data_IF_486092284862
#
_entry.id   IF_486092284862
#
_cell.length_a   1.000
_cell.length_b   1.000
_cell.length_c   1.000
_cell.angle_alpha   90.00
_cell.angle_beta   90.00
_cell.angle_gamma   90.00
#
_symmetry.space_group_name_H-M   'P 1'
#
loop_
_entity.id
_entity.type
_entity.pdbx_description
1 polymer ?
#
# COMPACT_ATOMS: atom_id res chain seq x y z
N UNK A 1 76.00 -41.62 1.73
CA UNK A 1 76.84 -40.47 0.92
C UNK A 1 75.96 -39.13 0.87
N UNK A 2 76.33 -38.89 2.30
CA UNK A 2 77.07 -37.08 1.59
C UNK A 2 76.08 -35.94 0.57
N UNK A 3 76.19 -35.31 1.21
CA UNK A 3 76.32 -33.97 2.26
C UNK A 3 76.12 -32.49 1.74
N UNK A 4 75.25 -31.69 2.46
CA UNK A 4 75.33 -30.62 2.38
C UNK A 4 74.87 -29.55 0.97
N UNK A 5 74.38 -28.70 1.30
CA UNK A 5 74.11 -27.16 2.08
C UNK A 5 72.85 -26.40 2.10
N UNK A 6 72.11 -25.59 2.85
CA UNK A 6 72.82 -25.34 4.20
C UNK A 6 71.38 -24.32 4.95
N UNK A 7 71.59 -24.71 6.48
CA UNK A 7 70.66 -24.21 7.53
C UNK A 7 70.98 -22.65 7.44
N UNK A 8 69.94 -21.34 8.19
CA UNK A 8 69.97 -20.25 9.11
C UNK A 8 68.57 -19.96 8.65
N UNK A 9 67.61 -20.49 9.93
CA UNK A 9 67.75 -19.71 11.43
C UNK A 9 66.76 -18.17 10.97
N UNK A 10 65.92 -17.97 11.56
CA UNK A 10 64.92 -18.55 12.27
C UNK A 10 64.05 -17.32 13.19
N UNK A 11 63.04 -17.35 14.04
CA UNK A 11 62.17 -16.55 14.34
C UNK A 11 62.43 -15.24 14.25
N UNK A 12 61.18 -14.58 13.37
CA UNK A 12 61.13 -12.93 14.19
C UNK A 12 59.40 -12.68 13.66
N UNK A 13 58.53 -13.08 14.91
CA UNK A 13 57.25 -12.37 14.63
C UNK A 13 56.48 -12.32 13.60
N UNK A 14 55.39 -12.76 13.83
CA UNK A 14 53.86 -12.44 12.87
C UNK A 14 53.64 -11.25 13.96
N UNK A 15 53.96 -10.17 13.79
CA UNK A 15 53.02 -9.01 13.78
C UNK A 15 52.31 -8.90 13.16
N UNK A 16 50.74 -9.32 13.38
CA UNK A 16 49.59 -9.20 12.36
C UNK A 16 49.04 -7.31 12.73
N UNK A 17 49.77 -6.75 11.45
CA UNK A 17 49.14 -5.29 11.31
C UNK A 17 48.28 -5.28 11.29
N UNK A 18 47.47 -4.64 12.01
CA UNK A 18 46.42 -4.02 12.16
C UNK A 18 46.13 -2.82 11.28
N UNK A 19 46.74 -2.65 10.01
CA UNK A 19 46.36 -1.63 8.84
C UNK A 19 44.68 -2.07 8.95
N UNK A 20 44.08 -0.30 9.37
CA UNK A 20 43.25 0.67 9.32
C UNK A 20 41.78 -0.22 8.27
N UNK A 21 41.21 -1.11 9.45
CA UNK A 21 39.92 -1.43 8.33
C UNK A 21 39.10 0.24 9.21
N UNK A 22 39.07 1.34 8.42
CA UNK A 22 38.36 2.45 9.14
C UNK A 22 36.97 1.90 10.27
N UNK A 23 37.23 2.26 11.44
CA UNK A 23 35.59 2.33 12.29
C UNK A 23 34.76 2.99 11.45
N UNK A 24 33.89 2.28 10.95
CA UNK A 24 32.36 2.65 10.47
C UNK A 24 31.81 3.63 11.90
N UNK A 25 32.18 4.74 11.51
CA UNK A 25 31.05 5.64 12.51
C UNK A 25 29.64 5.19 12.03
N UNK A 26 29.39 4.79 13.47
CA UNK A 26 27.99 4.14 13.41
C UNK A 26 27.61 5.31 13.98
N UNK A 27 27.01 6.30 13.12
CA UNK A 27 26.67 7.49 13.96
C UNK A 27 25.38 7.46 14.67
N UNK A 28 25.38 7.71 15.68
CA UNK A 28 24.41 7.06 16.98
C UNK A 28 23.13 7.93 15.81
N UNK A 29 21.84 7.70 15.78
CA UNK A 29 21.09 8.22 15.29
C UNK A 29 20.36 9.38 15.79
N UNK A 30 20.36 10.50 14.65
CA UNK A 30 20.34 11.70 15.63
C UNK A 30 19.26 11.73 16.56
N UNK A 31 19.36 12.39 17.50
CA UNK A 31 18.03 12.57 18.55
C UNK A 31 17.47 13.87 17.83
N UNK A 32 16.50 13.54 16.95
CA UNK A 32 15.57 13.99 16.45
C UNK A 32 13.95 14.26 17.21
N UNK A 33 13.32 15.60 16.61
CA UNK A 33 11.81 15.49 17.72
C UNK A 33 11.14 16.19 16.10
N UNK A 34 9.93 15.45 16.20
CA UNK A 34 8.95 16.27 15.48
C UNK A 34 8.33 18.10 16.28
N UNK A 35 8.65 18.66 15.13
CA UNK A 35 8.30 20.09 15.31
C UNK A 35 7.05 20.55 14.93
N UNK A 36 6.96 20.11 14.03
CA UNK A 36 5.89 20.77 13.08
C UNK A 36 5.17 19.95 12.04
N UNK A 37 3.88 19.85 11.91
CA UNK A 37 3.19 18.93 10.63
C UNK A 37 2.26 20.22 10.51
N UNK A 38 2.16 20.28 8.68
CA UNK A 38 1.69 20.62 7.86
C UNK A 38 0.65 19.48 7.09
N UNK A 39 -0.25 19.88 6.46
CA UNK A 39 -1.18 19.38 5.86
C UNK A 39 -1.69 20.45 4.33
N UNK A 40 -1.88 19.98 3.54
CA UNK A 40 -1.73 20.18 1.90
C UNK A 40 -3.16 19.90 1.23
N UNK A 41 -4.07 20.55 0.68
CA UNK A 41 -4.92 20.17 -0.63
C UNK A 41 -3.92 19.93 -1.59
N UNK A 42 -4.77 18.66 -2.42
CA UNK A 42 -3.92 18.28 -3.76
C UNK A 42 -4.81 19.07 -4.65
N UNK A 43 -4.33 20.36 -5.66
CA UNK A 43 -4.81 21.09 -6.50
C UNK A 43 -5.41 19.91 -7.71
N UNK A 44 -6.92 20.63 -7.94
CA UNK A 44 -7.99 19.87 -8.78
C UNK A 44 -9.15 18.84 -8.33
N UNK A 45 -8.16 18.35 -6.99
CA UNK A 45 -9.00 17.07 -6.41
C UNK A 45 -9.97 17.74 -5.37
N UNK A 46 -11.69 17.66 -5.83
CA UNK A 46 -11.98 18.22 -4.70
C UNK A 46 -13.33 17.03 -4.10
N UNK A 47 -13.19 15.93 -4.98
CA UNK A 47 -13.72 14.88 -4.30
C UNK A 47 -14.39 14.57 -2.52
N UNK A 48 -15.17 14.90 -2.73
CA UNK A 48 -15.44 14.27 -0.89
C UNK A 48 -15.67 12.70 -0.21
N UNK A 49 -14.52 12.27 -1.02
CA UNK A 49 -14.18 11.17 -0.28
C UNK A 49 -13.18 10.43 0.47
N UNK A 50 -13.78 10.77 1.66
CA UNK A 50 -12.52 10.33 2.93
C UNK A 50 -11.31 9.18 2.72
N UNK A 51 -11.99 8.62 2.11
CA UNK A 51 -11.19 7.41 1.86
C UNK A 51 -10.25 7.24 0.93
N UNK A 52 -10.69 7.78 -0.05
CA UNK A 52 -9.49 8.52 -1.15
C UNK A 52 -9.29 9.93 -0.99
N UNK A 53 -9.23 10.52 0.09
CA UNK A 53 -8.58 11.54 0.08
C UNK A 53 -6.74 11.59 -0.40
N UNK A 54 -6.61 12.87 -0.93
CA UNK A 54 -4.79 12.98 -1.47
C UNK A 54 -4.88 14.52 -1.10
N UNK A 55 -4.82 14.42 0.45
CA UNK A 55 -4.45 15.83 1.39
C UNK A 55 -2.60 14.93 1.22
N UNK A 56 -1.71 15.80 1.44
CA UNK A 56 -0.21 15.75 1.92
C UNK A 56 0.31 16.06 2.82
N UNK A 57 0.51 15.27 3.69
CA UNK A 57 1.34 15.38 4.95
C UNK A 57 2.55 15.43 5.04
N UNK A 58 2.97 16.88 5.99
CA UNK A 58 4.48 17.00 5.73
C UNK A 58 4.63 17.06 7.21
N UNK A 59 5.53 16.41 7.71
CA UNK A 59 6.70 16.10 9.14
C UNK A 59 7.91 16.95 9.39
N UNK A 60 8.09 18.03 9.65
CA UNK A 60 8.89 18.43 9.85
C UNK A 60 9.63 18.12 10.86
N UNK A 61 11.47 17.82 11.30
CA UNK A 61 11.77 17.46 12.35
C UNK A 61 12.82 18.61 12.73
N UNK A 62 13.14 18.74 14.21
CA UNK A 62 14.65 19.79 14.48
C UNK A 62 15.67 19.91 14.16
N UNK A 63 16.25 18.39 13.47
CA UNK A 63 17.16 18.27 12.94
C UNK A 63 17.22 18.64 11.14
N UNK A 64 15.83 19.28 10.45
CA UNK A 64 15.45 19.91 9.66
C UNK A 64 14.99 18.87 8.38
N UNK A 65 15.44 17.39 8.85
CA UNK A 65 14.64 16.46 7.88
C UNK A 65 13.24 16.59 7.63
N UNK A 66 12.69 16.22 6.85
CA UNK A 66 11.31 16.21 6.27
C UNK A 66 10.64 15.27 5.49
N UNK A 67 9.79 14.63 6.28
CA UNK A 67 9.17 13.30 5.79
C UNK A 67 7.75 13.57 4.69
N UNK A 68 7.15 13.00 4.05
CA UNK A 68 5.66 13.35 3.13
C UNK A 68 4.84 11.64 3.64
N UNK A 69 4.05 12.19 3.79
CA UNK A 69 2.64 11.09 3.33
C UNK A 69 1.50 11.65 2.54
N UNK A 70 0.76 10.38 2.11
CA UNK A 70 -0.42 11.24 1.74
C UNK A 70 -1.74 10.37 2.65
N UNK A 71 -3.26 11.32 2.37
CA UNK A 71 -4.17 10.85 2.76
C UNK A 71 -5.18 11.77 4.41
N UNK A 72 -5.82 11.19 4.86
CA UNK A 72 -6.82 11.50 5.92
C UNK A 72 -7.73 13.01 5.62
N UNK A 73 -8.34 13.05 6.65
CA UNK A 73 -9.25 14.41 6.31
C UNK A 73 -8.59 14.95 7.46
N UNK A 74 -8.86 16.56 7.07
CA UNK A 74 -8.18 17.47 7.62
C UNK A 74 -8.26 17.61 9.56
N UNK A 75 -9.79 17.39 10.30
CA UNK A 75 -9.84 17.16 11.01
C UNK A 75 -9.05 15.71 12.08
N UNK A 76 -9.40 14.91 10.80
CA UNK A 76 -8.29 13.76 11.31
C UNK A 76 -7.19 13.73 12.00
N UNK A 77 -6.48 14.46 10.67
CA UNK A 77 -5.14 14.66 10.55
C UNK A 77 -4.51 15.58 11.77
N UNK A 78 -5.32 16.56 11.83
CA UNK A 78 -5.32 17.27 12.84
C UNK A 78 -4.94 16.55 14.63
N UNK A 79 -6.07 15.92 14.47
CA UNK A 79 -6.25 15.36 16.24
C UNK A 79 -5.02 14.61 16.25
N UNK A 80 -4.64 13.83 15.70
CA UNK A 80 -3.56 12.96 14.94
C UNK A 80 -2.67 13.42 15.17
N UNK A 81 -2.23 14.37 14.63
CA UNK A 81 -1.01 15.17 14.35
C UNK A 81 -0.38 16.21 15.85
N UNK A 82 -1.46 16.70 16.76
CA UNK A 82 -1.21 16.89 18.38
C UNK A 82 -0.76 15.69 19.13
N UNK A 83 -0.90 15.05 18.87
CA UNK A 83 -0.39 13.86 19.41
C UNK A 83 1.05 13.45 19.35
N UNK A 84 1.79 14.02 18.21
CA UNK A 84 2.69 13.36 17.58
C UNK A 84 4.46 14.81 17.93
N UNK A 85 3.44 15.74 18.17
CA UNK A 85 4.55 17.25 18.40
C UNK A 85 5.21 16.68 19.62
N UNK A 86 6.77 16.74 19.34
CA UNK A 86 7.77 16.22 20.35
C UNK A 86 8.37 14.91 20.53
N UNK A 87 7.11 14.16 19.75
CA UNK A 87 7.85 12.47 19.95
C UNK A 87 8.96 13.26 19.14
N UNK A 88 9.88 11.53 19.31
CA UNK A 88 11.05 11.32 18.46
C UNK A 88 10.74 10.06 17.15
N UNK A 89 10.57 10.87 16.15
CA UNK A 89 10.10 10.55 14.77
C UNK A 89 10.91 9.17 14.52
N UNK A 90 11.77 8.50 14.85
CA UNK A 90 12.48 7.15 14.95
C UNK A 90 11.48 5.91 15.50
N UNK A 91 10.64 6.25 16.78
CA UNK A 91 9.99 5.26 17.73
C UNK A 91 8.58 5.28 16.37
N UNK A 92 8.56 5.28 15.73
CA UNK A 92 7.46 4.52 14.45
C UNK A 92 6.50 3.80 15.16
N UNK A 93 6.87 2.80 15.41
CA UNK A 93 5.44 1.69 15.65
C UNK A 93 4.80 2.74 17.40
N UNK A 94 5.89 3.32 18.16
CA UNK A 94 5.21 3.55 19.72
C UNK A 94 4.80 5.02 19.47
N UNK A 95 4.86 5.62 18.12
CA UNK A 95 3.85 6.20 18.22
C UNK A 95 2.62 6.18 17.04
N UNK A 96 2.97 5.10 16.34
CA UNK A 96 1.67 4.19 15.64
C UNK A 96 0.86 3.71 17.11
N UNK A 97 1.41 3.01 18.03
CA UNK A 97 0.23 2.81 18.86
C UNK A 97 -0.39 3.87 19.92
N UNK A 98 0.43 4.63 20.43
CA UNK A 98 -0.03 6.23 21.23
C UNK A 98 -1.01 6.67 20.12
N UNK A 99 -1.35 6.76 18.44
CA UNK A 99 -2.07 7.21 18.33
C UNK A 99 -3.28 6.59 18.08
N UNK A 100 -3.13 5.30 17.46
CA UNK A 100 -4.20 4.24 17.56
C UNK A 100 -4.64 3.83 18.66
N UNK A 101 -4.39 3.90 19.55
CA UNK A 101 -4.69 3.35 21.15
C UNK A 101 -5.22 4.56 22.10
N UNK A 102 -4.62 5.94 21.09
CA UNK A 102 -4.81 6.91 21.94
C UNK A 102 -6.60 7.87 21.84
N UNK A 103 -7.27 8.06 22.98
CA UNK A 103 -8.30 8.51 22.84
C UNK A 103 -9.10 7.40 23.07
N UNK A 104 -8.89 6.07 23.71
CA UNK A 104 -9.86 5.45 24.24
C UNK A 104 -10.60 4.63 23.41
N UNK A 105 -11.17 4.93 22.39
CA UNK A 105 -12.15 4.44 21.51
C UNK A 105 -11.21 3.43 20.13
N UNK A 106 -11.69 2.51 19.88
CA UNK A 106 -11.01 2.13 18.50
C UNK A 106 -10.76 2.60 17.27
N UNK A 107 -9.91 2.94 16.24
CA UNK A 107 -9.81 3.46 15.41
C UNK A 107 -11.11 2.66 14.52
N UNK A 108 -11.46 4.28 13.64
CA UNK A 108 -12.57 3.92 12.66
C UNK A 108 -12.25 4.59 11.38
N UNK A 109 -12.38 4.09 10.24
CA UNK A 109 -11.64 4.27 8.77
C UNK A 109 -11.18 5.68 8.84
N UNK A 110 -11.14 6.81 9.26
CA UNK A 110 -11.17 8.22 8.90
C UNK A 110 -9.75 8.18 9.98
N UNK A 111 -9.80 7.71 11.31
CA UNK A 111 -8.69 7.50 11.92
C UNK A 111 -7.27 6.73 11.52
N UNK A 112 -8.08 5.88 11.13
CA UNK A 112 -6.81 4.62 9.86
C UNK A 112 -6.09 5.53 9.11
N UNK A 113 -6.87 6.07 8.19
CA UNK A 113 -6.26 6.68 7.13
C UNK A 113 -5.44 7.99 7.42
N UNK A 114 -5.78 9.12 8.18
CA UNK A 114 -5.09 9.85 8.92
C UNK A 114 -3.50 8.94 9.74
N UNK A 115 -3.96 8.70 10.06
CA UNK A 115 -2.32 7.54 11.00
C UNK A 115 -2.06 6.98 9.74
N UNK A 116 -2.60 6.50 9.09
CA UNK A 116 -1.88 6.12 7.71
C UNK A 116 -0.57 7.31 7.13
N UNK A 117 -1.05 8.15 6.82
CA UNK A 117 -0.66 9.31 6.08
C UNK A 117 0.23 9.70 7.20
N UNK A 118 0.49 10.06 8.42
CA UNK A 118 1.53 10.12 9.26
C UNK A 118 2.42 8.93 9.35
N UNK A 119 1.82 8.08 9.68
CA UNK A 119 2.87 7.00 9.66
C UNK A 119 3.90 6.92 8.41
N UNK A 120 3.35 6.56 7.51
CA UNK A 120 4.21 6.93 5.95
C UNK A 120 5.44 8.19 6.00
N UNK A 121 4.94 9.44 6.26
CA UNK A 121 6.34 10.24 6.62
C UNK A 121 6.95 10.28 7.40
N UNK A 122 6.49 9.57 8.60
CA UNK A 122 7.58 8.76 9.45
C UNK A 122 8.75 8.03 8.88
N UNK A 123 8.43 6.95 7.76
CA UNK A 123 8.84 5.86 7.40
C UNK A 123 9.76 6.75 6.42
N UNK A 124 9.21 7.74 5.78
CA UNK A 124 9.82 8.53 5.14
C UNK A 124 11.02 9.36 5.57
N UNK A 125 10.69 9.75 6.73
CA UNK A 125 11.84 10.45 8.00
C UNK A 125 12.94 9.49 8.12
N UNK A 126 12.82 8.52 8.19
CA UNK A 126 13.97 7.13 8.73
C UNK A 126 14.50 6.99 7.55
N UNK A 127 14.25 6.74 6.42
CA UNK A 127 14.64 6.71 5.36
C UNK A 127 15.80 7.51 4.78
N UNK A 128 15.13 8.61 4.80
CA UNK A 128 16.23 10.46 3.94
C UNK A 128 17.01 10.38 5.57
N UNK A 129 16.44 10.10 6.99
CA UNK A 129 17.83 10.42 7.80
C UNK A 129 19.27 9.22 7.73
N UNK A 130 18.49 8.16 7.27
CA UNK A 130 19.84 7.00 7.14
C UNK A 130 21.01 6.84 6.23
N UNK A 131 19.54 7.95 4.46
CA UNK A 131 20.33 8.06 3.62
C UNK A 131 20.31 6.89 3.08
N UNK A 132 19.15 5.62 3.40
CA UNK A 132 18.62 4.69 2.80
C UNK A 132 16.97 4.39 2.19
N UNK A 133 16.42 3.74 0.90
CA UNK A 133 15.37 3.84 0.69
C UNK A 133 14.19 2.90 1.23
N UNK A 134 13.04 3.25 1.59
CA UNK A 134 12.37 2.22 2.63
C UNK A 134 12.15 1.22 2.60
N UNK A 135 12.66 0.56 1.04
CA UNK A 135 12.61 -1.40 0.72
C UNK A 135 13.20 -1.87 1.61
N UNK A 136 14.36 -0.88 2.11
CA UNK A 136 15.45 -1.69 2.54
C UNK A 136 15.63 -1.25 4.23
N UNK A 137 14.29 -0.85 4.69
CA UNK A 137 14.33 -0.55 6.06
C UNK A 137 13.42 -2.13 6.41
N UNK A 138 12.56 -2.03 5.25
CA UNK A 138 11.73 -3.41 5.58
C UNK A 138 11.97 -4.64 5.42
N UNK A 139 13.62 -4.55 5.15
CA UNK A 139 14.25 -5.95 4.91
C UNK A 139 14.91 -5.90 3.43
N UNK A 140 14.62 -5.64 2.54
CA UNK A 140 15.53 -5.07 1.27
C UNK A 140 14.44 -5.55 0.28
N UNK A 141 14.59 -5.75 -1.26
CA UNK A 141 14.23 -5.99 -2.57
C UNK A 141 13.88 -8.03 -2.40
N UNK A 142 12.69 -8.23 -1.82
CA UNK A 142 12.44 -9.53 -2.57
C UNK A 142 11.91 -9.86 -3.97
N UNK A 143 11.72 -8.72 -4.87
CA UNK A 143 11.51 -8.96 -6.15
C UNK A 143 12.27 -7.85 -7.25
N UNK A 144 12.29 -7.60 -8.27
CA UNK A 144 12.54 -6.80 -9.00
C UNK A 144 11.95 -5.32 -9.59
N UNK A 145 10.37 -6.02 -9.44
CA UNK A 145 9.46 -5.25 -10.06
C UNK A 145 7.86 -5.65 -9.65
N UNK A 146 6.81 -4.65 -9.53
CA UNK A 146 5.79 -5.55 -9.46
C UNK A 146 5.15 -5.22 -10.64
N UNK A 147 4.43 -6.16 -10.79
CA UNK A 147 3.11 -6.38 -12.07
C UNK A 147 2.46 -5.49 -12.17
N UNK A 148 1.70 -4.78 -12.57
CA UNK A 148 0.34 -4.30 -12.55
C UNK A 148 -0.97 -4.78 -13.52
N UNK A 149 -1.77 -4.38 -12.92
CA UNK A 149 -3.12 -4.76 -14.18
C UNK A 149 -3.92 -3.06 -13.84
N UNK A 150 -4.64 -2.76 -15.38
CA UNK A 150 -5.21 -1.72 -15.11
C UNK A 150 -6.89 -1.61 -14.98
N UNK A 151 -7.39 -0.59 -14.07
CA UNK A 151 -8.92 -0.72 -14.02
C UNK A 151 -9.06 0.50 -15.09
N UNK A 152 -9.64 0.02 -16.21
CA UNK A 152 -9.89 0.08 -17.50
C UNK A 152 -8.51 0.64 -18.06
N UNK A 153 -8.53 1.56 -19.18
CA UNK A 153 -7.12 1.60 -19.93
C UNK A 153 -7.75 2.97 -20.74
N UNK A 154 -6.76 4.27 -20.27
CA UNK A 154 -7.23 5.29 -20.77
C UNK A 154 -6.36 6.11 -21.90
N UNK A 155 -5.39 5.35 -21.68
CA UNK A 155 -4.48 5.13 -22.93
C UNK A 155 -4.41 4.96 -24.49
N UNK A 156 -5.84 4.00 -24.13
CA UNK A 156 -6.03 2.82 -25.32
C UNK A 156 -7.19 4.15 -25.96
N UNK A 157 -6.98 4.24 -27.54
CA UNK A 157 -7.78 4.78 -28.73
C UNK A 157 -9.41 4.11 -28.61
N UNK A 158 -9.33 3.00 -28.06
CA UNK A 158 -10.42 1.65 -28.60
C UNK A 158 -11.49 2.38 -28.71
N UNK A 159 -12.60 1.91 -29.00
CA UNK A 159 -14.08 1.97 -29.18
C UNK A 159 -14.89 1.45 -28.55
N UNK A 160 -14.55 -0.09 -28.25
CA UNK A 160 -15.13 -1.80 -27.81
C UNK A 160 -13.86 -1.18 -26.31
N UNK A 161 -14.73 -2.24 -25.30
CA UNK A 161 -13.89 -2.72 -24.46
C UNK A 161 -12.71 -3.49 -24.74
N UNK A 162 -13.90 -4.73 -25.68
CA UNK A 162 -12.80 -5.66 -25.98
C UNK A 162 -11.36 -5.41 -26.94
N UNK A 163 -11.22 -4.42 -27.60
CA UNK A 163 -10.60 -3.49 -27.78
C UNK A 163 -9.27 -3.02 -26.93
N UNK A 164 -10.18 -2.23 -26.38
CA UNK A 164 -9.15 -1.91 -25.45
C UNK A 164 -9.17 -2.36 -23.85
N UNK A 165 -9.22 -4.15 -23.91
CA UNK A 165 -8.77 -4.75 -23.23
C UNK A 165 -7.21 -5.68 -24.09
N UNK A 166 -7.41 -5.69 -25.50
CA UNK A 166 -6.37 -5.98 -26.27
C UNK A 166 -5.06 -4.78 -25.97
N UNK A 167 -5.04 -3.77 -26.23
CA UNK A 167 -4.48 -2.57 -26.05
C UNK A 167 -3.53 -2.73 -24.53
N UNK A 168 -4.51 -2.62 -23.81
CA UNK A 168 -3.77 -2.82 -22.22
C UNK A 168 -3.01 -4.22 -22.01
N UNK A 169 -3.36 -5.58 -22.58
CA UNK A 169 -2.55 -6.33 -22.69
C UNK A 169 -0.89 -6.23 -23.24
N UNK A 170 -1.49 -5.68 -24.94
CA UNK A 170 -0.40 -5.15 -26.03
C UNK A 170 0.63 -4.00 -24.92
N UNK A 171 0.17 -3.29 -24.19
CA UNK A 171 1.01 -2.77 -23.59
C UNK A 171 1.92 -3.29 -22.36
N UNK A 172 1.68 -4.35 -22.10
CA UNK A 172 2.33 -4.90 -21.02
C UNK A 172 2.05 -4.96 -19.58
N UNK A 173 0.36 -4.21 -19.37
CA UNK A 173 0.19 -4.63 -18.12
C UNK A 173 -0.56 -6.20 -18.07
N UNK A 174 -0.21 -6.77 -16.68
CA UNK A 174 -0.62 -8.60 -16.57
C UNK A 174 -2.58 -8.53 -16.72
N UNK A 175 -2.85 -7.73 -16.67
CA UNK A 175 -4.41 -8.42 -16.59
C UNK A 175 -5.24 -6.87 -16.57
N UNK A 176 -6.52 -6.52 -17.54
CA UNK A 176 -7.44 -5.86 -18.04
C UNK A 176 -8.93 -6.05 -16.79
N UNK A 177 -9.00 -5.13 -15.70
CA UNK A 177 -10.09 -5.16 -14.83
C UNK A 177 -11.61 -4.48 -15.36
N UNK A 178 -12.52 -5.03 -15.40
CA UNK A 178 -13.81 -4.37 -15.87
C UNK A 178 -14.78 -4.08 -14.44
N UNK A 179 -15.55 -3.21 -14.59
CA UNK A 179 -16.83 -3.58 -13.53
C UNK A 179 -18.11 -4.18 -14.30
N UNK A 180 -19.53 -4.13 -13.74
CA UNK A 180 -20.31 -4.65 -14.55
C UNK A 180 -21.12 -3.88 -15.11
N UNK A 181 -21.93 -4.37 -16.29
CA UNK A 181 -22.87 -3.54 -16.71
C UNK A 181 -24.02 -2.97 -16.03
N UNK A 182 -24.15 -1.50 -16.00
CA UNK A 182 -25.53 -0.66 -15.37
C UNK A 182 -24.53 -0.07 -13.78
N UNK A 183 -25.93 0.35 -13.01
CA UNK A 183 -25.30 0.75 -11.73
C UNK A 183 -24.90 2.00 -12.16
N UNK A 184 -24.64 2.84 -12.86
CA UNK A 184 -24.13 4.13 -12.82
C UNK A 184 -25.25 5.16 -12.29
N UNK A 185 -26.34 4.95 -11.84
CA UNK A 185 -27.53 5.48 -11.00
C UNK A 185 -28.30 5.80 -12.14
N UNK A 186 -28.30 6.15 -12.85
CA UNK A 186 -29.20 6.83 -14.15
C UNK A 186 -31.21 6.35 -14.49
N UNK A 187 -30.37 4.83 -14.06
CA UNK A 187 -31.78 3.73 -14.25
C UNK A 187 -32.17 2.98 -12.97
N UNK A 188 -33.11 2.36 -12.45
CA UNK A 188 -33.12 1.37 -11.75
C UNK A 188 -32.65 -0.18 -12.19
N UNK A 189 -31.73 -0.63 -11.21
CA UNK A 189 -31.10 -1.66 -11.28
C UNK A 189 -31.89 -3.31 -11.54
N UNK A 190 -31.85 -3.50 -11.80
CA UNK A 190 -32.71 -5.06 -12.42
C UNK A 190 -31.33 -5.59 -11.80
N UNK A 191 -31.42 -6.72 -10.98
CA UNK A 191 -30.09 -7.41 -10.63
C UNK A 191 -29.91 -8.98 -12.19
N UNK A 192 -31.21 -9.42 -12.53
CA UNK A 192 -30.89 -10.53 -12.98
C UNK A 192 -30.86 -9.78 -14.64
N UNK A 193 -31.05 -8.86 -14.74
CA UNK A 193 -30.82 -8.02 -16.43
C UNK A 193 -29.16 -7.76 -16.61
N UNK A 194 -28.82 -7.31 -15.80
CA UNK A 194 -27.38 -6.96 -15.40
C UNK A 194 -26.51 -7.80 -15.27
N UNK A 195 -26.96 -8.84 -14.47
CA UNK A 195 -26.11 -10.32 -13.90
C UNK A 195 -26.01 -10.66 -15.87
N UNK A 196 -27.40 -11.29 -16.71
CA UNK A 196 -27.13 -11.71 -17.59
C UNK A 196 -25.98 -10.91 -18.89
N UNK A 197 -26.11 -9.41 -19.02
CA UNK A 197 -24.82 -8.26 -19.90
C UNK A 197 -23.69 -8.95 -18.95
N UNK A 198 -23.66 -9.11 -18.02
CA UNK A 198 -22.49 -8.67 -16.84
C UNK A 198 -21.59 -10.05 -17.42
N UNK A 199 -22.23 -11.25 -17.61
CA UNK A 199 -21.80 -12.56 -17.96
C UNK A 199 -21.36 -12.51 -19.98
N UNK A 200 -22.63 -11.96 -20.25
CA UNK A 200 -21.75 -11.95 -21.74
C UNK A 200 -20.63 -10.95 -21.70
N UNK A 201 -20.24 -9.48 -20.89
CA UNK A 201 -19.64 -8.28 -21.38
C UNK A 201 -18.56 -9.75 -21.24
N UNK A 202 -18.30 -10.58 -19.89
CA UNK A 202 -17.37 -11.09 -19.17
C UNK A 202 -16.79 -12.01 -20.49
N UNK A 203 -17.40 -12.84 -20.89
CA UNK A 203 -17.11 -14.05 -22.40
C UNK A 203 -16.41 -13.32 -23.14
N UNK A 204 -16.74 -11.65 -23.58
CA UNK A 204 -16.27 -10.88 -24.76
C UNK A 204 -14.75 -10.74 -24.85
N UNK A 205 -14.44 -10.03 -23.39
CA UNK A 205 -13.04 -9.49 -22.60
C UNK A 205 -12.43 -10.95 -22.28
N UNK A 206 -12.77 -12.02 -21.79
CA UNK A 206 -12.00 -13.18 -22.14
C UNK A 206 -11.23 -13.55 -23.64
N UNK A 207 -12.51 -13.68 -24.17
CA UNK A 207 -12.43 -13.75 -25.75
C UNK A 207 -10.97 -13.02 -26.53
N UNK A 208 -11.47 -11.94 -26.33
CA UNK A 208 -10.41 -10.54 -27.20
C UNK A 208 -9.21 -10.84 -26.71
N UNK A 209 -8.80 -10.95 -24.86
CA UNK A 209 -7.71 -10.97 -24.40
C UNK A 209 -6.68 -12.38 -24.62
N UNK A 210 -7.81 -13.24 -25.10
CA UNK A 210 -7.58 -14.72 -25.54
C UNK A 210 -7.59 -15.71 -24.50
N UNK A 211 -8.01 -15.61 -22.82
CA UNK A 211 -8.24 -16.24 -22.17
C UNK A 211 -6.55 -15.89 -21.09
N UNK A 212 -6.99 -17.27 -19.96
CA UNK A 212 -5.72 -17.28 -19.08
C UNK A 212 -5.08 -16.42 -17.93
N UNK A 213 -6.49 -15.50 -17.34
CA UNK A 213 -5.94 -14.85 -16.45
C UNK A 213 -5.92 -13.45 -16.91
N UNK A 214 -5.85 -12.76 -17.96
CA UNK A 214 -5.37 -11.40 -18.40
C UNK A 214 -6.50 -10.55 -18.56
N UNK A 215 -7.65 -10.99 -17.41
CA UNK A 215 -8.54 -9.84 -17.38
C UNK A 215 -8.96 -10.56 -15.99
N UNK A 216 -9.91 -9.20 -15.30
CA UNK A 216 -10.94 -9.39 -14.45
C UNK A 216 -12.06 -8.94 -14.19
N UNK A 217 -12.67 -9.24 -13.09
CA UNK A 217 -13.64 -7.78 -12.87
C UNK A 217 -14.14 -7.70 -11.69
N UNK A 218 -14.85 -6.77 -11.10
CA UNK A 218 -14.97 -6.12 -9.93
C UNK A 218 -16.90 -5.90 -9.77
N UNK A 219 -17.16 -6.82 -9.30
CA UNK A 219 -18.66 -6.59 -9.23
C UNK A 219 -19.49 -5.23 -8.40
N UNK A 220 -18.15 -4.83 -7.80
CA UNK A 220 -18.33 -3.77 -6.34
C UNK A 220 -19.71 -3.47 -5.57
N UNK A 221 -19.64 -4.51 -5.05
CA UNK A 221 -20.79 -5.06 -4.34
C UNK A 221 -22.31 -4.96 -4.77
N UNK A 222 -22.29 -4.66 -5.97
CA UNK A 222 -23.79 -4.04 -7.08
C UNK A 222 -25.14 -5.54 -6.61
N UNK A 223 -24.47 -6.42 -7.07
CA UNK A 223 -25.16 -7.68 -6.61
C UNK A 223 -25.77 -8.51 -4.83
N UNK A 224 -26.78 -9.05 -5.33
CA UNK A 224 -26.80 -9.61 -3.97
C UNK A 224 -26.03 -10.87 -4.21
N UNK A 225 -26.11 -12.04 -2.84
CA UNK A 225 -25.28 -13.27 -2.73
C UNK A 225 -25.65 -14.14 -3.93
N UNK A 226 -27.19 -14.23 -3.97
CA UNK A 226 -27.83 -15.33 -5.17
C UNK A 226 -26.75 -14.15 -6.94
N UNK A 227 -26.85 -13.26 -7.41
CA UNK A 227 -26.76 -13.05 -8.55
C UNK A 227 -25.39 -12.85 -8.66
N UNK A 228 -24.30 -12.77 -7.71
CA UNK A 228 -22.89 -12.54 -7.32
C UNK A 228 -22.44 -14.09 -7.64
N UNK A 229 -23.33 -14.97 -7.02
CA UNK A 229 -22.44 -16.80 -7.12
C UNK A 229 -22.92 -16.87 -8.58
N UNK A 230 -23.87 -16.45 -9.16
CA UNK A 230 -24.51 -17.17 -10.58
C UNK A 230 -23.14 -16.23 -11.73
N UNK A 231 -23.33 -15.37 -11.27
CA UNK A 231 -22.05 -14.38 -11.93
C UNK A 231 -20.79 -15.55 -12.16
N UNK A 232 -20.05 -15.77 -10.69
CA UNK A 232 -18.90 -16.03 -10.42
C UNK A 232 -18.88 -17.97 -11.06
N UNK A 233 -19.78 -18.40 -10.81
CA UNK A 233 -20.32 -19.87 -11.42
C UNK A 233 -20.34 -20.01 -13.26
N UNK A 234 -20.97 -18.56 -14.12
CA UNK A 234 -20.64 -18.28 -15.43
C UNK A 234 -19.22 -18.01 -15.48
N UNK A 235 -18.22 -17.84 -15.08
CA UNK A 235 -17.03 -17.41 -15.16
C UNK A 235 -15.85 -18.33 -14.62
N UNK A 236 -16.62 -19.21 -14.06
CA UNK A 236 -15.44 -20.89 -13.63
C UNK A 236 -14.57 -21.46 -14.87
N UNK A 237 -15.25 -21.67 -16.07
CA UNK A 237 -14.37 -21.99 -17.40
C UNK A 237 -13.53 -20.78 -18.21
N UNK A 238 -13.75 -19.69 -17.53
CA UNK A 238 -13.15 -18.40 -18.28
C UNK A 238 -11.53 -18.14 -17.60
N UNK A 239 -11.54 -18.51 -16.04
CA UNK A 239 -10.86 -18.60 -15.32
C UNK A 239 -9.84 -17.31 -15.58
N UNK A 240 -10.82 -15.68 -14.79
CA UNK A 240 -10.43 -14.36 -15.11
C UNK A 240 -9.55 -14.67 -13.81
N UNK A 241 -8.32 -14.01 -13.25
CA UNK A 241 -7.23 -13.93 -12.81
C UNK A 241 -7.71 -12.91 -11.08
N UNK A 242 -8.86 -12.55 -11.21
CA UNK A 242 -9.95 -12.56 -9.98
C UNK A 242 -11.25 -12.08 -10.05
N UNK A 243 -12.44 -11.97 -9.24
CA UNK A 243 -13.35 -11.42 -9.46
C UNK A 243 -13.55 -10.82 -7.79
N UNK A 244 -13.84 -9.65 -7.80
CA UNK A 244 -13.48 -8.58 -6.96
C UNK A 244 -14.99 -7.88 -6.60
N UNK A 245 -15.23 -7.88 -5.30
CA UNK A 245 -16.16 -7.57 -4.10
C UNK A 245 -17.35 -7.74 -5.05
N UNK A 246 -17.69 -9.17 -4.84
CA UNK A 246 -18.69 -10.35 -4.96
C UNK A 246 -20.14 -9.63 -4.04
N UNK A 247 -20.35 -9.37 -3.02
CA UNK A 247 -20.69 -8.58 -1.89
C UNK A 247 -20.60 -8.03 -1.24
N UNK A 248 -21.18 -7.27 -0.20
CA UNK A 248 -20.43 -6.44 0.89
C UNK A 248 -19.36 -7.57 1.98
N UNK A 249 -18.97 -7.26 2.20
CA UNK A 249 -17.52 -7.86 3.06
C UNK A 249 -17.67 -7.53 4.80
N UNK A 250 -18.73 -6.84 5.51
CA UNK A 250 -19.04 -6.27 6.69
C UNK A 250 -19.58 -7.33 7.55
N UNK A 251 -20.25 -8.81 7.34
CA UNK A 251 -20.22 -10.26 7.42
C UNK A 251 -19.02 -11.54 6.55
N UNK A 252 -18.03 -11.63 7.30
CA UNK A 252 -16.93 -12.37 6.83
C UNK A 252 -18.12 -14.03 6.97
N UNK A 253 -19.21 -14.41 7.41
CA UNK A 253 -19.91 -15.39 7.30
C UNK A 253 -20.26 -15.70 6.20
N UNK A 254 -20.99 -14.84 5.26
CA UNK A 254 -21.10 -14.49 3.81
C UNK A 254 -20.44 -15.23 2.76
N UNK A 255 -19.04 -14.85 3.09
CA UNK A 255 -18.34 -15.20 2.00
C UNK A 255 -17.51 -16.70 2.67
N UNK A 256 -18.14 -17.42 3.93
CA UNK A 256 -17.99 -18.78 3.68
C UNK A 256 -19.14 -19.19 2.87
N UNK A 257 -20.09 -19.20 2.69
CA UNK A 257 -20.58 -19.37 1.83
C UNK A 257 -20.33 -19.41 0.61
N UNK A 258 -20.21 -18.01 -0.25
CA UNK A 258 -19.73 -17.85 -1.28
C UNK A 258 -18.53 -18.43 -1.71
N UNK A 259 -17.14 -18.73 -0.62
CA UNK A 259 -16.14 -19.84 -0.72
C UNK A 259 -16.61 -21.50 -1.60
N UNK A 260 -17.75 -21.30 -0.80
CA UNK A 260 -17.99 -23.55 -1.24
C UNK A 260 -18.68 -23.29 -2.39
N UNK A 261 -19.54 -22.10 -2.58
CA UNK A 261 -20.47 -22.07 -4.00
C UNK A 261 -19.67 -21.79 -5.22
N UNK A 262 -18.14 -21.56 -5.49
CA UNK A 262 -17.28 -20.89 -6.62
C UNK A 262 -16.22 -21.50 -6.04
N UNK A 263 -15.68 -21.27 -7.53
CA UNK A 263 -14.02 -21.90 -7.81
C UNK A 263 -13.11 -20.31 -7.86
N UNK A 264 -14.10 -19.77 -8.53
CA UNK A 264 -13.09 -18.43 -9.11
C UNK A 264 -11.98 -17.68 -8.09
N UNK A 265 -11.22 -17.17 -8.70
CA UNK A 265 -10.18 -16.30 -7.33
C UNK A 265 -11.04 -15.30 -6.66
N UNK A 266 -11.13 -15.03 -5.60
CA UNK A 266 -12.04 -13.71 -4.73
C UNK A 266 -10.93 -12.61 -4.32
N UNK A 267 -11.32 -11.79 -4.94
CA UNK A 267 -10.42 -11.02 -4.37
C UNK A 267 -11.80 -9.83 -3.23
N UNK A 268 -11.15 -9.09 -2.34
CA UNK A 268 -11.62 -8.67 -1.55
C UNK A 268 -10.75 -7.18 -0.29
N UNK A 269 -11.25 -6.25 -0.44
CA UNK A 269 -11.03 -5.44 0.87
C UNK A 269 -10.41 -3.86 0.89
N UNK A 270 -10.77 -3.52 -0.46
CA UNK A 270 -10.49 -2.07 -1.02
C UNK A 270 -11.26 -0.98 0.51
N UNK A 271 -12.56 -1.82 1.35
CA UNK A 271 -13.06 -1.13 2.17
C UNK A 271 -12.31 -1.62 3.28
N UNK A 272 -11.20 -2.38 3.69
CA UNK A 272 -10.66 -2.81 5.11
C UNK A 272 -10.25 -1.78 5.31
N UNK A 273 -9.77 -1.68 6.78
CA UNK A 273 -9.00 -0.78 7.78
C UNK A 273 -7.70 -1.57 7.85
N UNK A 274 -7.40 -1.74 9.19
CA UNK A 274 -6.24 -2.64 9.73
C UNK A 274 -6.56 -3.89 9.81
N UNK A 275 -6.06 -4.92 10.56
CA UNK A 275 -5.84 -6.38 10.96
C UNK A 275 -7.05 -7.14 11.43
N UNK A 276 -7.86 -5.90 12.35
CA UNK A 276 -8.90 -6.34 12.87
C UNK A 276 -9.82 -6.77 11.86
N UNK A 277 -10.26 -6.02 10.67
CA UNK A 277 -11.05 -6.28 9.22
C UNK A 277 -10.65 -7.46 8.77
N UNK A 278 -9.44 -7.81 8.50
CA UNK A 278 -8.73 -8.16 7.34
C UNK A 278 -8.72 -9.78 7.97
N UNK A 279 -8.53 -9.71 9.37
CA UNK A 279 -7.98 -11.14 9.80
C UNK A 279 -9.21 -12.33 9.45
N UNK A 280 -10.07 -12.04 9.35
CA UNK A 280 -10.55 -13.71 9.30
C UNK A 280 -11.36 -13.81 8.12
N UNK A 281 -10.83 -13.07 6.88
CA UNK A 281 -11.19 -13.10 5.50
C UNK A 281 -9.56 -13.89 5.57
N UNK A 282 -8.41 -13.82 5.62
CA UNK A 282 -7.21 -14.29 5.36
C UNK A 282 -6.75 -15.81 6.12
N UNK A 283 -7.54 -15.65 7.83
CA UNK A 283 -7.17 -16.63 8.58
C UNK A 283 -8.07 -18.00 8.23
N UNK A 284 -9.04 -17.63 7.71
CA UNK A 284 -10.07 -18.35 7.07
C UNK A 284 -10.08 -19.13 5.94
N UNK A 285 -8.92 -18.29 5.02
CA UNK A 285 -8.95 -18.22 3.12
C UNK A 285 -10.33 -18.04 2.78
N UNK A 286 -10.91 -17.20 3.36
CA UNK A 286 -11.99 -16.85 2.63
C UNK A 286 -11.85 -16.05 1.10
N UNK A 287 -11.06 -15.53 0.78
CA UNK A 287 -10.50 -15.22 -0.66
C UNK A 287 -8.70 -15.33 -1.05
N UNK A 288 -8.64 -15.33 -1.98
CA UNK A 288 -7.42 -16.09 -2.90
C UNK A 288 -6.88 -14.23 -2.94
N UNK A 289 -6.98 -12.47 -2.92
CA UNK A 289 -6.28 -12.20 -2.88
C UNK A 289 -6.95 -11.10 -1.65
N UNK A 290 -6.48 -10.46 -1.26
CA UNK A 290 -7.12 -8.84 -0.38
C UNK A 290 -6.68 -7.80 -1.27
N UNK A 291 -7.14 -7.13 -0.77
CA UNK A 291 -7.17 -5.20 -1.63
C UNK A 291 -6.96 -4.38 -0.54
N UNK A 292 -6.65 -4.68 0.36
CA UNK A 292 -6.14 -3.28 1.61
C UNK A 292 -4.97 -3.12 0.94
N UNK A 293 -5.10 -1.19 1.39
CA UNK A 293 -4.05 -0.64 0.72
C UNK A 293 -3.83 0.72 1.66
N UNK A 294 -2.87 1.22 1.46
CA UNK A 294 -2.66 2.15 1.88
C UNK A 294 -3.44 3.56 1.31
N UNK A 295 -3.16 4.68 2.07
CA UNK A 295 -2.89 4.63 3.44
C UNK A 295 -4.23 3.87 4.23
N UNK A 296 -5.40 3.58 3.41
CA UNK A 296 -6.64 3.25 4.78
C UNK A 296 -6.22 2.32 5.79
N UNK A 297 -5.53 1.38 5.44
CA UNK A 297 -4.69 0.11 6.65
C UNK A 297 -4.01 0.98 7.46
N UNK A 298 -3.82 2.37 7.99
CA UNK A 298 -2.96 2.93 8.82
C UNK A 298 -1.76 2.51 8.58
N UNK A 299 -1.24 2.43 7.40
CA UNK A 299 -0.12 3.19 7.04
C UNK A 299 1.11 1.56 6.67
N UNK A 300 2.30 1.54 6.69
CA UNK A 300 3.55 0.64 6.10
C UNK A 300 3.44 -0.53 7.74
N UNK A 301 3.87 0.38 8.62
CA UNK A 301 3.57 -1.06 9.63
C UNK A 301 2.61 -1.73 9.85
N UNK A 302 1.36 -1.49 9.31
CA UNK A 302 0.87 -1.98 9.62
C UNK A 302 0.37 -2.94 8.26
N UNK A 303 0.76 -2.23 7.32
CA UNK A 303 0.55 -2.86 6.04
C UNK A 303 1.28 -4.43 6.32
N UNK A 304 2.67 -4.09 6.66
CA UNK A 304 3.76 -5.61 6.80
C UNK A 304 3.26 -6.52 7.22
N UNK A 305 2.62 -6.11 9.02
CA UNK A 305 1.94 -6.90 9.65
C UNK A 305 1.13 -7.77 8.79
N UNK A 306 0.20 -7.20 7.94
CA UNK A 306 -0.59 -7.70 7.17
C UNK A 306 -0.40 -8.47 5.92
N UNK A 307 0.81 -8.02 5.42
CA UNK A 307 1.30 -8.61 4.39
C UNK A 307 1.91 -10.39 4.92
N UNK A 308 2.77 -10.02 6.05
CA UNK A 308 2.71 -11.53 6.69
C UNK A 308 2.00 -12.38 7.02
N UNK A 309 0.57 -11.87 7.64
CA UNK A 309 -0.61 -12.66 7.81
C UNK A 309 -0.63 -13.50 6.37
N UNK A 310 -0.95 -12.29 5.34
CA UNK A 310 -1.30 -13.27 4.21
C UNK A 310 -0.53 -14.37 3.53
N UNK A 311 1.40 -13.80 3.65
CA UNK A 311 1.94 -14.89 3.76
C UNK A 311 1.86 -16.35 3.87
N UNK A 312 1.57 -16.75 5.56
CA UNK A 312 1.39 -17.77 6.21
C UNK A 312 0.16 -18.27 5.51
N UNK A 313 -1.05 -17.74 5.29
CA UNK A 313 -2.49 -17.99 5.00
C UNK A 313 -2.54 -18.18 3.71
N UNK A 314 -1.05 -17.91 2.37
CA UNK A 314 -1.11 -17.81 0.95
C UNK A 314 -2.34 -16.98 0.19
N UNK A 315 -2.38 -16.48 0.94
CA UNK A 315 -3.12 -15.17 0.56
C UNK A 315 -2.44 -14.26 -0.20
N UNK A 316 -3.03 -13.72 -1.92
CA UNK A 316 -1.61 -12.70 -2.68
C UNK A 316 -2.35 -11.22 -2.21
N UNK A 317 -1.75 -10.63 -2.44
CA UNK A 317 -1.73 -9.05 -2.56
C UNK A 317 -1.99 -8.04 -3.37
N UNK A 318 -3.39 -7.37 -3.81
CA UNK A 318 -3.48 -7.11 -4.90
C UNK A 318 -4.44 -5.14 -4.39
N UNK A 319 -3.37 -4.55 -3.92
CA UNK A 319 -3.89 -3.17 -2.80
C UNK A 319 -4.23 -2.44 -4.01
N UNK A 320 -5.53 -1.70 -3.94
CA UNK A 320 -6.64 -0.70 -4.01
C UNK A 320 -5.68 0.59 -4.78
N UNK A 321 -6.18 1.66 -5.44
CA UNK A 321 -5.06 2.34 -5.72
C UNK A 321 -5.77 3.85 -4.95
N UNK A 322 -5.60 4.65 -4.14
CA UNK A 322 -6.21 5.64 -3.23
C UNK A 322 -5.44 7.15 -4.16
N UNK A 323 -3.86 6.96 -4.23
CA UNK A 323 -3.05 8.30 -4.61
C UNK A 323 -2.09 8.22 -4.91
N UNK A 324 -0.89 9.18 -5.55
CA UNK A 324 -0.09 9.19 -6.56
C UNK A 324 1.36 8.98 -5.18
N UNK A 325 1.21 9.04 -4.19
CA UNK A 325 2.33 8.90 -3.31
C UNK A 325 1.85 7.69 -2.21
N UNK A 326 0.58 7.15 -2.01
CA UNK A 326 0.66 5.76 -1.87
C UNK A 326 0.68 4.92 -2.27
N UNK A 327 0.60 5.19 -3.87
CA UNK A 327 1.10 4.28 -4.69
C UNK A 327 2.70 4.13 -4.84
N UNK A 328 3.53 5.43 -4.96
CA UNK A 328 4.88 5.04 -4.92
C UNK A 328 5.13 4.14 -3.55
N UNK A 329 4.60 4.53 -2.53
CA UNK A 329 4.80 4.15 -1.09
C UNK A 329 4.68 2.26 -1.30
N UNK A 330 3.56 2.23 -1.85
CA UNK A 330 2.80 0.60 -2.34
C UNK A 330 4.13 0.12 -2.52
N UNK A 331 4.86 0.13 -3.60
CA UNK A 331 6.14 -0.08 -4.65
C UNK A 331 6.77 -0.47 -3.49
N UNK A 332 7.57 0.25 -2.42
CA UNK A 332 8.26 -0.31 -1.61
C UNK A 332 7.56 -1.13 -0.97
N UNK A 333 6.41 -1.26 -0.16
CA UNK A 333 6.39 -2.53 0.86
C UNK A 333 5.92 -3.59 0.38
N UNK A 334 5.26 -3.33 -1.00
CA UNK A 334 4.89 -5.06 -2.22
C UNK A 334 6.48 -5.29 -1.98
N UNK A 335 7.27 -4.59 -2.80
CA UNK A 335 8.43 -4.69 -3.44
C UNK A 335 9.71 -5.57 -2.23
N UNK A 336 9.11 -5.30 -0.72
CA UNK A 336 10.21 -6.04 -0.06
C UNK A 336 9.02 -6.66 1.19
N UNK A 337 7.96 -7.29 0.34
CA UNK A 337 7.22 -8.12 0.87
C UNK A 337 7.15 -9.39 -0.02
N UNK A 338 6.42 -10.88 0.51
CA UNK A 338 6.94 -12.01 -0.34
C UNK A 338 5.40 -12.61 -0.66
N UNK A 339 4.22 -12.15 -0.52
CA UNK A 339 2.74 -12.60 -0.49
C UNK A 339 2.83 -13.55 -1.70
N UNK A 340 2.10 -14.78 -1.85
CA UNK A 340 1.78 -15.48 -2.34
C UNK A 340 1.98 -14.69 -4.20
N UNK A 341 1.13 -14.32 -4.01
CA UNK A 341 1.00 -13.43 -5.57
C UNK A 341 1.08 -11.84 -5.01
N UNK A 342 1.82 -11.45 -6.12
CA UNK A 342 1.42 -9.76 -6.11
C UNK A 342 0.92 -8.91 -7.05
N UNK A 343 0.54 -7.89 -7.25
CA UNK A 343 0.04 -7.33 -8.28
C UNK A 343 -0.47 -5.96 -7.68
N UNK A 344 -0.02 -4.77 -8.64
CA UNK A 344 -0.48 -3.55 -8.27
C UNK A 344 -1.33 -2.76 -8.83
N UNK A 345 -3.02 -2.56 -8.64
CA UNK A 345 -3.38 -1.56 -9.27
C UNK A 345 -3.33 -0.56 -10.13
N UNK A 346 -3.48 0.16 -11.34
CA UNK A 346 -3.43 1.44 -12.04
C UNK A 346 -4.49 2.15 -12.54
N UNK A 347 -5.04 3.03 -12.13
CA UNK A 347 -5.90 3.84 -12.57
C UNK A 347 -6.27 4.04 -14.05
N UNK A 348 -6.87 3.51 -14.67
CA UNK A 348 -6.58 3.63 -16.05
C UNK A 348 -4.88 3.26 -16.79
N UNK A 349 -4.31 2.67 -16.14
CA UNK A 349 -3.36 2.15 -16.37
C UNK A 349 -2.06 2.58 -16.49
N UNK A 350 -2.04 3.40 -16.06
CA UNK A 350 -0.48 4.54 -15.56
C UNK A 350 -0.40 4.84 -14.37
N UNK A 351 0.54 5.41 -13.69
CA UNK A 351 0.35 6.30 -12.80
C UNK A 351 0.30 7.69 -12.88
N UNK A 352 -0.29 8.20 -11.57
CA UNK A 352 -0.27 9.51 -12.01
C UNK A 352 0.97 10.67 -11.53
N UNK A 353 1.06 11.53 -12.42
CA UNK A 353 2.10 12.31 -12.11
C UNK A 353 1.91 13.76 -11.77
N UNK A 354 1.46 14.38 -10.87
CA UNK A 354 1.12 15.65 -10.00
C UNK A 354 2.26 16.62 -10.42
N UNK A 355 1.79 17.91 -10.75
CA UNK A 355 2.64 18.66 -10.42
C UNK A 355 3.65 19.33 -9.50
N UNK A 356 2.91 18.84 -8.57
CA UNK A 356 3.94 19.14 -6.75
C UNK A 356 4.41 17.73 -6.51
N UNK A 357 5.28 16.97 -7.27
CA UNK A 357 5.89 16.11 -7.05
C UNK A 357 6.96 15.93 -8.18
N UNK A 358 8.21 15.49 -7.62
CA UNK A 358 9.24 14.81 -9.28
C UNK A 358 8.64 14.25 -10.10
N UNK A 359 8.94 14.14 -11.31
CA UNK A 359 8.76 13.11 -12.18
C UNK A 359 8.84 11.74 -12.60
N UNK A 360 9.66 11.77 -11.92
CA UNK A 360 10.73 10.07 -11.85
C UNK A 360 9.82 9.42 -10.55
N UNK A 361 9.86 10.01 -9.48
CA UNK A 361 8.79 9.51 -8.07
C UNK A 361 8.60 7.83 -8.33
N UNK A 362 7.37 7.50 -9.43
CA UNK A 362 7.82 6.42 -9.90
C UNK A 362 8.02 6.11 -11.32
N UNK A 363 9.12 4.30 -10.76
CA UNK A 363 9.18 4.42 -12.33
C UNK A 363 8.94 3.09 -12.85
N UNK A 364 7.80 3.23 -14.29
CA UNK A 364 6.71 2.79 -13.94
C UNK A 364 7.42 2.23 -15.81
N UNK A 365 7.46 1.31 -15.87
CA UNK A 365 7.49 0.55 -17.79
C UNK A 365 7.42 -0.35 -17.79
N UNK A 366 6.76 -0.89 -19.52
CA UNK A 366 6.01 -1.52 -20.09
C UNK A 366 5.10 -2.68 -18.95
N UNK A 367 4.19 -1.81 -18.19
CA UNK A 367 2.86 -2.48 -17.25
C UNK A 367 3.89 -2.95 -15.70
N UNK A 368 4.64 -2.65 -15.64
CA UNK A 368 6.01 -2.24 -14.16
C UNK A 368 6.22 -1.65 -13.57
N UNK A 369 6.32 -1.88 -12.14
CA UNK A 369 6.64 -0.64 -11.29
C UNK A 369 8.11 -1.33 -11.02
N UNK A 370 8.91 -0.39 -10.83
CA UNK A 370 10.11 -0.72 -10.47
C UNK A 370 10.70 -0.12 -8.79
N UNK A 371 11.34 -0.66 -8.04
CA UNK A 371 11.50 0.27 -7.07
C UNK A 371 12.59 1.02 -6.97
N UNK A 372 12.16 1.97 -6.31
CA UNK A 372 12.62 3.62 -6.02
C UNK A 372 14.06 3.68 -5.34
N UNK A 373 15.21 3.36 -5.42
CA UNK A 373 16.96 2.99 -4.95
C UNK A 373 16.80 4.62 -4.20
N UNK A 374 15.99 5.56 -4.56
CA UNK A 374 16.45 6.86 -3.61
C UNK A 374 15.96 7.05 -1.75
N UNK A 375 17.07 7.62 -1.03
CA UNK A 375 16.29 8.20 0.15
C UNK A 375 14.98 8.02 0.65
N UNK A 376 14.25 7.38 1.94
CA UNK A 376 12.93 7.12 2.02
C UNK A 376 12.25 6.74 0.98
N UNK A 377 11.58 7.40 0.29
CA UNK A 377 10.12 7.37 -0.72
C UNK A 377 10.63 7.25 -1.95
N UNK A 378 12.24 8.08 -2.18
CA UNK A 378 12.17 9.07 -2.96
C UNK A 378 11.37 9.64 -4.25
N UNK A 379 10.74 10.38 -2.90
CA UNK A 379 9.43 11.47 -3.84
C UNK A 379 9.85 12.78 -2.98
N UNK A 380 10.18 13.91 -3.75
CA UNK A 380 10.10 14.92 -3.43
C UNK A 380 8.86 16.05 -3.37
N UNK A 381 8.45 16.47 -2.57
CA UNK A 381 7.20 17.22 -2.80
C UNK A 381 7.36 18.75 -2.80
N UNK A 382 7.00 19.41 -3.33
CA UNK A 382 6.80 21.27 -3.97
C UNK A 382 5.35 21.67 -3.07
N UNK A 383 5.70 21.90 -2.08
CA UNK A 383 4.00 22.51 -1.13
C UNK A 383 3.61 23.91 -2.12
N UNK A 384 4.55 24.31 -2.96
CA UNK A 384 4.17 25.72 -3.79
C UNK A 384 3.18 25.62 -4.30
N UNK A 385 3.03 24.50 -4.82
CA UNK A 385 2.52 23.66 -6.05
C UNK A 385 1.32 22.96 -5.75
N UNK A 386 1.06 23.14 -4.40
CA UNK A 386 -0.27 21.97 -3.11
C UNK A 386 -1.07 23.76 -2.74
N UNK A 387 -2.30 23.26 -2.41
CA UNK A 387 -2.54 24.61 -1.33
C UNK A 387 -2.16 24.04 -0.21
N UNK A 388 -2.21 24.96 0.65
CA UNK A 388 -1.91 25.08 2.00
C UNK A 388 -3.15 24.93 2.27
N UNK A 389 -3.56 24.16 3.73
CA UNK A 389 -4.97 23.89 4.65
C UNK A 389 -4.40 24.60 6.25
N UNK A 390 -3.47 23.62 6.74
CA UNK A 390 -3.09 23.83 8.11
C UNK A 390 -2.02 23.53 8.47
N UNK A 391 -1.26 24.06 9.81
CA UNK A 391 -0.10 23.88 10.27
C UNK A 391 -0.90 23.51 12.23
N UNK A 392 0.08 22.14 12.71
CA UNK A 392 0.21 21.99 13.82
C UNK A 392 1.44 22.09 14.73
N UNK A 393 1.94 22.96 15.49
CA UNK A 393 3.20 23.03 15.94
C UNK A 393 2.86 22.93 17.92
N UNK A 394 1.87 22.38 18.38
CA UNK A 394 1.96 21.86 19.78
C UNK A 394 0.95 21.06 20.24
N UNK A 395 1.26 20.09 20.80
CA UNK A 395 0.22 19.26 21.77
C UNK A 395 -1.07 19.62 21.91
N UNK A 396 -2.01 18.55 22.02
CA UNK A 396 -3.07 18.78 22.12
C UNK A 396 -3.50 19.74 23.87
N UNK A 397 -4.48 20.67 23.98
CA UNK A 397 -4.56 21.25 25.34
C UNK A 397 -5.63 20.17 26.06
N UNK A 398 -5.99 18.85 25.24
CA UNK A 398 -6.68 18.00 25.76
C UNK A 398 -6.60 16.45 26.18
N UNK A 399 -5.27 16.55 26.68
CA UNK A 399 -4.99 14.90 26.48
C UNK A 399 -5.84 13.85 26.97
N UNK A 400 -5.74 12.81 26.34
CA UNK A 400 -6.40 11.53 26.87
C UNK A 400 -5.70 10.79 27.80
N UNK A 401 -5.74 10.36 28.76
CA UNK A 401 -4.88 9.65 29.80
C UNK A 401 -4.26 8.60 29.01
N UNK A 402 -2.60 8.13 28.71
CA UNK A 402 -2.34 6.90 28.10
C UNK A 402 -1.34 6.45 29.44
N UNK A 403 -2.01 5.15 29.43
CA UNK A 403 -1.26 4.31 29.95
C UNK A 403 0.40 3.89 29.54
N UNK A 404 1.25 3.41 30.47
CA UNK A 404 2.53 3.08 30.43
C UNK A 404 2.68 1.92 31.12
N UNK A 405 3.13 0.50 30.33
CA UNK A 405 3.59 0.02 31.25
C UNK A 405 5.04 0.60 32.12
N UNK A 406 6.07 -0.05 32.57
CA UNK A 406 6.90 0.11 33.58
C UNK A 406 8.15 0.32 32.56
N UNK A 407 8.20 -0.53 31.16
CA UNK A 407 9.27 -0.64 30.22
C UNK A 407 9.06 0.67 29.21
N UNK A 408 8.22 1.62 29.35
CA UNK A 408 7.58 2.49 28.58
C UNK A 408 6.44 2.10 27.47
N UNK A 409 6.35 1.02 27.46
CA UNK A 409 5.28 0.67 26.03
C UNK A 409 4.04 1.36 26.17
N UNK A 410 3.15 0.91 25.56
CA UNK A 410 1.79 1.81 25.44
C UNK A 410 0.79 0.87 25.75
N UNK A 411 -0.17 1.09 26.78
CA UNK A 411 -1.09 0.29 27.12
C UNK A 411 -2.04 1.23 26.99
N UNK A 412 -3.58 0.47 26.69
CA UNK A 412 -4.30 0.11 26.69
C UNK A 412 -4.87 0.96 28.41
N UNK A 413 -6.02 2.09 28.28
CA UNK A 413 -6.32 3.04 29.49
C UNK A 413 -7.49 1.51 29.74
#
# INVERSE_FOLDING_TARGET
MQRRSFLKSSFISSAAIWAGLPQSMVQAAPKLKITKIRYYAAPGYNKPLFNQARGIVEIQTDGGVVGIGEGGSKDMIEQCAQMMIGEDPFRIEHIWQNVYRGMFYPPGREKLHALGALEMALWDIKGKALGVPVYDLLGGATRDYVECYATGFRASKAKTEEERARDCIEAGLRAYRIGPTGGNGEAPFDFYDNAKKTIELCKRIDAAVGGGGKWAIDLHTRFDTTEGIKICKALENLEPYFVEDIVRSENPDVYKTVRQMTTVPIAVGEQFGDRWDSNTFIEQRLIDYTRFTLPNTGGISEFKKLASMCETHYVGMIPHFTGPLATATLVHVLGSSSPMRCLMELGGGEPERPAYFNEDFVNFKNGKLYLNPEPGLGVKFDPKKATFVMEVTAKTQFPHPILKSPDGAIHNW
#
